data_IF_910770136981
#
_entry.id   IF_910770136981
#
_cell.length_a   1.000
_cell.length_b   1.000
_cell.length_c   1.000
_cell.angle_alpha   90.00
_cell.angle_beta   90.00
_cell.angle_gamma   90.00
#
_symmetry.space_group_name_H-M   'P 1'
#
loop_
_entity.id
_entity.type
_entity.pdbx_description
1 polymer ?
#
# COMPACT_ATOMS: atom_id res chain seq x y z
N UNK A 1 -23.47 -11.72 -2.32
CA UNK A 1 -22.76 -10.03 -2.38
C UNK A 1 -22.14 -9.83 -1.25
N UNK A 2 -20.65 -9.54 -1.30
CA UNK A 2 -19.60 -9.30 -0.29
C UNK A 2 -19.41 -8.00 0.02
N UNK A 3 -20.13 -7.61 0.83
CA UNK A 3 -19.95 -5.81 1.21
C UNK A 3 -18.49 -5.89 1.38
N UNK A 4 -17.71 -5.32 0.32
CA UNK A 4 -16.75 -4.30 0.88
C UNK A 4 -16.99 -3.08 1.09
N UNK A 5 -16.10 -2.31 2.15
CA UNK A 5 -16.54 -1.32 2.88
C UNK A 5 -15.37 -0.50 1.18
N UNK A 6 -16.57 0.29 0.83
CA UNK A 6 -15.91 1.12 -0.80
C UNK A 6 -15.03 2.21 -0.44
N UNK A 7 -14.27 2.22 0.85
CA UNK A 7 -13.59 3.38 1.00
C UNK A 7 -12.22 2.78 2.28
N UNK A 8 -11.25 3.32 1.92
CA UNK A 8 -10.08 2.81 2.16
C UNK A 8 -9.82 3.20 4.21
N UNK A 9 -9.74 2.19 4.49
CA UNK A 9 -9.05 2.12 6.17
C UNK A 9 -7.79 2.59 5.94
N UNK A 10 -7.20 2.92 6.24
CA UNK A 10 -5.59 3.45 6.35
C UNK A 10 -5.60 3.62 8.12
N UNK A 11 -4.92 2.41 8.54
CA UNK A 11 -5.21 2.46 9.93
C UNK A 11 -3.20 2.65 10.14
N UNK A 12 -2.98 3.09 10.95
CA UNK A 12 -1.67 3.71 11.67
C UNK A 12 -1.44 4.45 12.75
N UNK A 13 -0.63 3.74 13.84
CA UNK A 13 -0.44 4.33 15.28
C UNK A 13 0.50 5.53 15.15
N UNK A 14 -0.16 6.50 16.01
CA UNK A 14 -0.04 7.90 16.06
C UNK A 14 1.36 8.06 16.56
N UNK A 15 2.46 8.66 15.52
CA UNK A 15 3.11 9.51 16.51
C UNK A 15 3.45 10.75 15.96
N UNK A 16 3.55 12.10 16.03
CA UNK A 16 3.27 13.63 15.46
C UNK A 16 4.24 13.60 14.40
N UNK A 17 5.72 12.93 14.19
CA UNK A 17 6.77 12.77 13.21
C UNK A 17 6.18 12.26 12.42
N UNK A 18 5.28 11.17 12.45
CA UNK A 18 5.13 10.18 11.20
C UNK A 18 4.13 10.40 9.98
N UNK A 19 3.05 11.30 10.52
CA UNK A 19 2.21 11.65 9.37
C UNK A 19 2.27 11.52 8.26
N UNK A 20 3.06 11.97 7.76
CA UNK A 20 3.26 12.07 6.29
C UNK A 20 3.28 10.48 5.39
N UNK A 21 3.54 9.34 6.21
CA UNK A 21 4.11 8.16 5.27
C UNK A 21 2.60 7.15 4.89
N UNK A 22 1.67 7.16 5.43
CA UNK A 22 0.29 6.70 5.33
C UNK A 22 -0.10 7.90 4.15
N UNK A 23 -0.18 9.02 4.40
CA UNK A 23 -0.45 9.81 3.36
C UNK A 23 0.43 9.93 2.16
N UNK A 24 1.77 9.74 2.02
CA UNK A 24 2.69 9.40 0.67
C UNK A 24 1.93 8.25 -0.11
N UNK A 25 1.48 6.74 0.79
CA UNK A 25 1.04 5.67 0.23
C UNK A 25 -0.53 6.38 -0.47
N UNK A 26 -0.86 6.57 0.72
CA UNK A 26 -2.69 6.72 -0.37
C UNK A 26 -2.52 7.70 -1.34
N UNK A 27 -1.31 8.81 -1.50
CA UNK A 27 -0.72 9.79 -2.86
C UNK A 27 -0.92 8.42 -3.96
N UNK A 28 0.64 7.75 -3.73
CA UNK A 28 0.87 7.03 -4.50
C UNK A 28 -0.28 5.87 -5.21
N UNK A 29 -1.30 5.50 -4.62
CA UNK A 29 -2.27 4.47 -4.92
C UNK A 29 -2.83 5.43 -5.81
N UNK A 30 -3.92 6.76 -5.26
CA UNK A 30 -4.17 7.80 -6.50
C UNK A 30 -3.37 8.12 -7.67
N UNK A 31 -2.15 8.02 -7.42
CA UNK A 31 -1.31 8.29 -8.79
C UNK A 31 -1.52 7.07 -9.74
N UNK A 32 -1.31 6.27 -8.61
CA UNK A 32 -1.56 4.72 -9.88
C UNK A 32 -2.57 4.44 -10.77
N UNK A 33 -3.90 5.23 -10.21
CA UNK A 33 -5.38 4.94 -10.85
C UNK A 33 -5.50 3.99 -11.01
N UNK A 34 -5.48 2.93 -9.72
CA UNK A 34 -6.01 1.65 -9.54
C UNK A 34 -7.61 1.58 -9.55
N UNK A 35 -8.27 0.96 -10.22
CA UNK A 35 -8.78 0.10 -10.96
C UNK A 35 -10.24 -0.46 -9.73
N UNK A 36 -9.94 -0.92 -9.04
CA UNK A 36 -10.57 -2.18 -7.85
C UNK A 36 -10.35 -1.13 -6.76
N UNK A 37 -10.84 -1.96 -5.90
CA UNK A 37 -10.87 -2.05 -4.42
C UNK A 37 -9.68 -2.23 -4.16
N UNK A 38 -9.26 -1.65 -3.13
CA UNK A 38 -7.75 -1.60 -2.31
C UNK A 38 -7.25 -1.56 -0.72
N UNK A 39 -6.95 -2.22 0.08
CA UNK A 39 -6.60 -1.99 1.49
C UNK A 39 -5.16 -1.89 1.30
N UNK A 40 -4.91 -0.91 2.49
CA UNK A 40 -3.58 -1.19 3.21
C UNK A 40 -3.73 -0.94 4.74
N UNK A 41 -2.91 -2.05 5.11
CA UNK A 41 -2.62 -1.99 6.54
C UNK A 41 -1.04 -1.70 6.56
N UNK A 42 -0.54 -0.97 7.68
CA UNK A 42 0.90 -0.86 8.54
C UNK A 42 0.86 -1.53 9.36
N UNK A 43 2.02 -2.30 9.59
CA UNK A 43 2.34 -2.88 10.92
C UNK A 43 4.14 -2.58 11.19
N UNK A 44 3.91 -2.90 12.29
CA UNK A 44 5.32 -3.06 12.51
C UNK A 44 6.13 -4.43 13.45
N UNK A 45 6.69 -4.84 12.51
CA UNK A 45 7.20 -6.15 12.81
C UNK A 45 9.10 -6.46 13.53
N UNK A 46 9.63 -6.67 14.58
CA UNK A 46 10.65 -6.55 15.29
C UNK A 46 11.44 -5.35 14.67
N UNK A 47 10.66 -4.15 14.74
CA UNK A 47 11.48 -2.60 14.84
C UNK A 47 11.16 -2.11 12.98
N UNK A 48 10.72 -2.86 11.91
CA UNK A 48 10.17 -2.73 10.46
C UNK A 48 9.33 -2.57 10.57
N UNK A 49 9.06 -1.44 9.80
CA UNK A 49 7.60 -1.00 9.32
C UNK A 49 7.35 -1.57 8.07
N UNK A 50 6.34 -2.41 8.23
CA UNK A 50 5.79 -3.70 6.96
C UNK A 50 4.29 -2.76 6.80
N UNK A 51 4.23 -3.21 5.18
CA UNK A 51 3.02 -1.83 4.70
C UNK A 51 2.74 -3.68 3.70
N UNK A 52 1.62 -4.00 4.25
CA UNK A 52 0.24 -4.91 3.83
C UNK A 52 -0.48 -3.96 2.60
N UNK A 53 -0.79 -4.77 1.52
CA UNK A 53 -1.40 -3.85 0.39
C UNK A 53 -2.54 -5.13 0.05
N UNK A 54 -3.75 -5.00 0.05
CA UNK A 54 -4.62 -6.09 -0.81
C UNK A 54 -5.30 -5.19 -1.87
N UNK A 55 -5.75 -6.26 -2.92
CA UNK A 55 -5.96 -5.61 -4.46
C UNK A 55 -7.17 -6.44 -4.88
N UNK A 56 -8.50 -5.94 -5.57
CA UNK A 56 -9.75 -6.90 -5.91
C UNK A 56 -9.05 -7.36 -7.22
N UNK A 57 -7.88 -6.47 -8.06
CA UNK A 57 -7.73 -6.37 -9.10
C UNK A 57 -6.16 -6.55 -9.24
N UNK A 58 -5.55 -7.89 -9.96
CA UNK A 58 -4.34 -8.40 -10.05
C UNK A 58 -3.27 -7.30 -10.78
N UNK A 59 -3.74 -6.55 -11.13
CA UNK A 59 -2.86 -5.91 -12.32
C UNK A 59 -2.55 -4.31 -11.63
N UNK A 60 -3.16 -4.41 -10.62
CA UNK A 60 -3.12 -3.00 -9.73
C UNK A 60 -2.28 -3.61 -8.38
N UNK A 61 -1.81 -4.50 -8.10
CA UNK A 61 -0.58 -5.22 -7.49
C UNK A 61 0.15 -5.02 -7.96
N UNK A 62 0.78 -5.18 -9.32
CA UNK A 62 1.78 -5.05 -10.46
C UNK A 62 2.37 -3.79 -10.23
N UNK A 63 1.26 -2.98 -10.79
CA UNK A 63 1.62 -1.53 -10.35
C UNK A 63 2.10 -1.34 -9.39
N UNK A 64 2.05 -1.85 -7.64
CA UNK A 64 2.45 -1.00 -7.24
C UNK A 64 4.17 -2.01 -6.47
N UNK A 65 3.69 -3.25 -7.34
CA UNK A 65 5.21 -4.00 -7.13
C UNK A 65 6.32 -3.21 -7.65
N UNK A 66 6.02 -3.24 -9.18
CA UNK A 66 6.58 -1.79 -9.83
C UNK A 66 7.77 -1.24 -9.27
N UNK A 67 6.53 -0.36 -8.53
CA UNK A 67 6.95 0.88 -8.06
C UNK A 67 8.01 0.97 -6.52
N UNK A 68 7.57 -0.08 -5.57
CA UNK A 68 8.07 -0.01 -4.60
C UNK A 68 8.88 -1.51 -4.06
N UNK A 69 8.78 -2.57 -5.16
CA UNK A 69 9.71 -3.40 -4.87
C UNK A 69 8.64 -4.91 -3.94
N UNK A 70 7.48 -4.44 -4.13
CA UNK A 70 6.32 -5.17 -3.19
C UNK A 70 6.49 -6.96 -3.53
N UNK A 71 6.13 -7.87 -2.46
CA UNK A 71 6.46 -9.05 -2.95
C UNK A 71 5.03 -9.79 -2.60
N UNK A 72 4.73 -10.84 -3.36
CA UNK A 72 3.44 -11.39 -3.39
C UNK A 72 3.20 -12.08 -2.11
N UNK A 73 2.31 -12.06 -1.33
CA UNK A 73 2.58 -12.88 -0.15
C UNK A 73 1.00 -13.53 0.33
N UNK A 74 0.45 -14.70 0.80
CA UNK A 74 -0.61 -15.27 1.07
C UNK A 74 -1.56 -14.47 0.91
N UNK A 75 -2.81 -14.72 0.10
CA UNK A 75 -4.01 -13.81 -0.26
C UNK A 75 -4.78 -13.91 0.99
N UNK A 76 -5.31 -12.74 1.52
CA UNK A 76 -6.35 -12.71 1.87
C UNK A 76 -7.66 -12.92 1.68
N UNK A 77 -8.63 -14.10 2.38
CA UNK A 77 -9.90 -14.25 1.16
C UNK A 77 -10.91 -13.32 1.12
N UNK A 78 -11.13 -13.04 -0.22
CA UNK A 78 -12.13 -12.02 -0.71
C UNK A 78 -10.92 -10.88 -1.65
N UNK A 79 -9.65 -11.24 -1.73
CA UNK A 79 -8.65 -9.76 -2.67
C UNK A 79 -8.50 -11.25 -3.37
N UNK A 80 -7.95 -10.35 -4.60
CA UNK A 80 -7.43 -11.28 -6.13
C UNK A 80 -5.73 -11.29 -5.29
N UNK A 81 -5.58 -10.08 -4.98
CA UNK A 81 -3.86 -10.66 -4.43
C UNK A 81 -3.56 -9.77 -2.86
N UNK A 82 -2.44 -10.35 -2.51
CA UNK A 82 -2.20 -9.52 -1.32
C UNK A 82 -0.49 -9.46 -1.83
N UNK A 83 -0.06 -8.47 -1.79
CA UNK A 83 1.52 -7.81 -1.42
C UNK A 83 2.20 -7.02 -0.13
N UNK A 84 3.29 -7.15 0.37
CA UNK A 84 4.18 -6.91 1.59
C UNK A 84 5.23 -6.29 1.34
N UNK A 85 5.58 -4.85 1.62
CA UNK A 85 7.06 -4.72 1.21
C UNK A 85 7.10 -3.80 2.74
N UNK A 86 8.38 -3.87 3.14
CA UNK A 86 9.32 -2.85 4.28
C UNK A 86 9.60 -1.05 3.53
N UNK A 87 8.76 -0.60 4.46
CA UNK A 87 8.62 1.01 4.19
C UNK A 87 9.84 1.30 4.84
N UNK A 88 10.62 1.38 4.16
CA UNK A 88 12.32 2.39 4.64
C UNK A 88 12.61 3.39 4.01
N UNK A 89 13.67 4.13 4.46
CA UNK A 89 13.63 5.42 3.60
C UNK A 89 13.75 5.23 1.96
N UNK A 90 14.55 4.40 1.75
CA UNK A 90 14.55 4.37 -0.03
C UNK A 90 13.52 3.97 -0.39
N UNK A 91 12.64 3.33 0.17
CA UNK A 91 11.11 3.18 -0.65
C UNK A 91 10.48 4.39 -0.30
N UNK A 92 10.44 5.06 0.09
CA UNK A 92 9.86 6.93 0.82
C UNK A 92 10.71 7.36 -0.70
N UNK A 93 12.00 7.50 -0.85
CA UNK A 93 12.48 8.24 -1.69
C UNK A 93 11.81 7.63 -3.39
N UNK A 94 11.70 6.22 -3.72
CA UNK A 94 10.58 6.01 -4.82
C UNK A 94 9.65 6.69 -4.80
N UNK A 95 8.69 6.56 -3.30
CA UNK A 95 7.31 6.89 -3.76
C UNK A 95 7.56 8.12 -4.03
N UNK A 96 8.11 9.04 -3.41
CA UNK A 96 8.04 10.79 -3.55
C UNK A 96 9.04 10.78 -5.38
N UNK A 97 10.06 10.28 -6.01
CA UNK A 97 9.94 10.44 -7.67
C UNK A 97 8.87 9.44 -8.27
N UNK A 98 8.11 8.81 -8.13
CA UNK A 98 6.71 7.88 -8.30
C UNK A 98 5.78 9.10 -8.51
N UNK A 99 5.94 9.96 -7.89
CA UNK A 99 4.43 11.08 -7.34
C UNK A 99 5.12 12.37 -8.42
N UNK A 100 6.07 12.49 -8.69
CA UNK A 100 6.79 13.33 -9.53
C UNK A 100 6.86 13.29 -10.88
N UNK A 101 6.30 12.07 -11.28
CA UNK A 101 6.50 11.26 -12.85
C UNK A 101 5.05 11.73 -12.73
N UNK A 102 3.95 11.53 -11.80
CA UNK A 102 2.38 11.56 -12.51
C UNK A 102 1.94 12.50 -12.73
#
# INVERSE_FOLDING_TARGET
MRWHPGCHLVTGEHEPDRIERPKLLARLVVALRMKGDWAIRVARDRGRLLVQAAFEEENDALRLTEVLGAKPVRRYVGWASQQEFEFSPAVAERVRKALMLT
#
